data_IF_036288092953
#
_entry.id   IF_036288092953
#
_cell.length_a   1.000
_cell.length_b   1.000
_cell.length_c   1.000
_cell.angle_alpha   90.00
_cell.angle_beta   90.00
_cell.angle_gamma   90.00
#
_symmetry.space_group_name_H-M   'P 1'
#
loop_
_entity.id
_entity.type
_entity.pdbx_description
1 polymer ?
#
# COMPACT_ATOMS: atom_id res chain seq x y z
N UNK A 1 -12.56 -12.02 -3.08
CA UNK A 1 -11.67 -13.10 -3.32
C UNK A 1 -11.61 -13.95 -2.34
N UNK A 2 -11.53 -14.94 -2.07
CA UNK A 2 -10.76 -15.96 -1.49
C UNK A 2 -9.53 -16.31 -1.42
N UNK A 3 -8.59 -15.88 -0.42
CA UNK A 3 -7.14 -16.75 -0.35
C UNK A 3 -6.63 -18.14 -0.39
N UNK A 4 -6.56 -18.78 -1.25
CA UNK A 4 -5.99 -20.49 -0.60
C UNK A 4 -4.61 -20.40 0.06
N UNK A 5 -4.44 -21.29 0.44
CA UNK A 5 -2.99 -21.93 1.38
C UNK A 5 -2.36 -22.71 -0.12
N UNK A 6 -2.96 -22.71 -0.77
CA UNK A 6 -2.40 -23.49 -2.09
C UNK A 6 -1.74 -22.45 -3.11
N UNK A 7 -1.83 -20.86 -2.66
CA UNK A 7 -1.45 -20.07 -3.31
C UNK A 7 0.09 -19.42 -2.81
N UNK A 8 -0.05 -20.15 -1.94
CA UNK A 8 1.78 -19.61 -1.28
C UNK A 8 2.61 -20.47 -1.93
N UNK A 9 3.99 -20.15 -2.17
CA UNK A 9 4.50 -20.39 -3.50
C UNK A 9 5.77 -21.04 -2.66
N UNK A 10 6.29 -22.75 -2.43
CA UNK A 10 6.84 -23.63 -2.11
C UNK A 10 8.07 -22.61 -1.18
N UNK A 11 8.02 -23.35 -0.22
CA UNK A 11 9.17 -23.01 0.95
C UNK A 11 10.39 -23.16 0.99
N UNK A 12 11.24 -21.51 0.47
CA UNK A 12 12.37 -21.84 -0.18
C UNK A 12 13.30 -22.72 1.77
N UNK A 13 14.73 -22.74 0.69
CA UNK A 13 15.34 -23.72 1.75
C UNK A 13 17.08 -22.95 1.54
N UNK A 14 18.06 -23.16 2.56
CA UNK A 14 19.15 -22.84 2.18
C UNK A 14 20.33 -23.43 2.97
N UNK A 15 21.40 -24.13 2.47
CA UNK A 15 22.02 -25.77 3.23
C UNK A 15 22.92 -24.11 3.74
N UNK A 16 23.05 -24.46 5.22
CA UNK A 16 24.41 -23.71 6.07
C UNK A 16 24.92 -24.77 6.39
N UNK A 17 26.53 -24.54 5.73
CA UNK A 17 26.97 -26.20 6.25
C UNK A 17 26.27 -27.09 6.10
N UNK A 18 26.44 -28.04 7.22
CA UNK A 18 26.10 -29.78 7.15
C UNK A 18 24.21 -29.10 7.70
N UNK A 19 23.54 -27.86 7.95
CA UNK A 19 22.29 -27.85 8.21
C UNK A 19 21.24 -27.27 6.12
N UNK A 20 19.98 -28.50 6.88
CA UNK A 20 18.95 -27.75 5.81
C UNK A 20 18.25 -26.59 6.48
N UNK A 21 17.91 -25.48 6.27
CA UNK A 21 17.46 -24.57 6.52
C UNK A 21 16.28 -24.55 5.64
N UNK A 22 15.01 -24.37 6.77
CA UNK A 22 13.59 -24.08 5.78
C UNK A 22 12.83 -23.08 6.22
N UNK A 23 12.82 -21.98 4.72
CA UNK A 23 11.71 -20.29 5.22
C UNK A 23 10.71 -20.68 5.21
N UNK A 24 10.02 -20.20 6.37
CA UNK A 24 8.87 -20.06 6.70
C UNK A 24 7.97 -18.78 5.66
N UNK A 25 8.98 -18.11 5.14
CA UNK A 25 8.45 -16.55 3.99
C UNK A 25 9.43 -16.96 3.11
N UNK A 26 8.55 -16.39 2.23
CA UNK A 26 9.57 -15.93 1.05
C UNK A 26 10.79 -15.62 1.07
N UNK A 27 12.00 -16.39 0.77
CA UNK A 27 13.69 -16.54 0.79
C UNK A 27 13.87 -15.36 0.48
N UNK A 28 14.88 -14.34 0.88
CA UNK A 28 15.49 -13.30 -0.14
C UNK A 28 16.36 -13.90 -0.98
N UNK A 29 16.70 -13.00 -2.19
CA UNK A 29 17.68 -13.33 -3.35
C UNK A 29 16.39 -14.86 -4.04
N UNK A 30 15.06 -14.88 -3.58
CA UNK A 30 14.46 -16.07 -4.58
C UNK A 30 14.59 -15.76 -6.26
N UNK A 31 14.60 -15.90 -6.83
CA UNK A 31 13.71 -15.66 -8.19
C UNK A 31 12.74 -15.50 -8.18
N UNK A 32 11.57 -15.88 -7.52
CA UNK A 32 10.06 -15.35 -7.23
C UNK A 32 9.73 -14.57 -6.35
N UNK A 33 10.35 -13.82 -5.21
CA UNK A 33 10.35 -12.94 -4.19
C UNK A 33 9.79 -11.35 -4.89
N UNK A 34 10.60 -11.55 -6.14
CA UNK A 34 10.07 -9.84 -6.72
C UNK A 34 8.16 -9.55 -7.58
N UNK A 35 7.85 -10.85 -7.76
CA UNK A 35 6.75 -11.28 -8.50
C UNK A 35 5.68 -11.57 -7.33
N UNK A 36 6.19 -12.09 -6.14
CA UNK A 36 5.37 -12.46 -5.02
C UNK A 36 5.30 -11.12 -4.49
N UNK A 37 5.89 -10.24 -4.02
CA UNK A 37 5.89 -8.99 -3.60
C UNK A 37 4.64 -7.89 -4.50
N UNK A 38 5.57 -7.77 -5.33
CA UNK A 38 5.08 -6.78 -6.94
C UNK A 38 3.23 -7.40 -6.51
N UNK A 39 2.85 -8.55 -6.92
CA UNK A 39 1.60 -9.02 -7.30
C UNK A 39 0.72 -8.86 -5.24
N UNK A 40 1.20 -9.28 -4.22
CA UNK A 40 0.85 -9.45 -2.68
C UNK A 40 0.65 -7.56 -2.79
N UNK A 41 1.18 -6.62 -2.86
CA UNK A 41 1.11 -5.35 -3.05
C UNK A 41 0.39 -4.79 -3.67
N UNK A 42 0.02 -5.21 -4.91
CA UNK A 42 -0.82 -4.88 -5.99
C UNK A 42 -2.44 -4.66 -5.36
N UNK A 43 -3.07 -5.67 -4.60
CA UNK A 43 -4.28 -5.56 -3.93
C UNK A 43 -4.09 -4.62 -2.86
N UNK A 44 -3.36 -4.18 -1.88
CA UNK A 44 -3.31 -3.79 -1.18
C UNK A 44 -3.34 -1.77 -1.97
N UNK A 45 -2.39 -1.83 -2.65
CA UNK A 45 -2.53 -0.64 -3.89
C UNK A 45 -3.95 -0.17 -4.36
N UNK A 46 -4.54 -1.08 -5.03
CA UNK A 46 -5.92 -1.34 -4.94
C UNK A 46 -6.88 -1.25 -3.84
N UNK A 47 -6.74 -1.46 -2.74
CA UNK A 47 -7.94 -1.10 -1.81
C UNK A 47 -7.00 1.01 -1.40
N UNK A 48 -6.05 1.35 -1.57
CA UNK A 48 -5.83 2.44 -1.11
C UNK A 48 -6.04 3.05 -2.04
N UNK A 49 -6.47 2.76 -3.39
CA UNK A 49 -6.90 3.71 -4.41
C UNK A 49 -8.50 3.87 -4.25
N UNK A 50 -9.45 2.70 -3.71
CA UNK A 50 -10.57 2.41 -3.61
C UNK A 50 -11.14 3.49 -2.73
N UNK A 51 -10.36 3.56 -1.79
CA UNK A 51 -10.37 4.42 -0.02
C UNK A 51 -10.37 6.01 -0.54
N UNK A 52 -9.34 6.74 -1.83
CA UNK A 52 -9.16 7.62 -2.25
C UNK A 52 -10.24 7.86 -3.31
N UNK A 53 -11.03 7.40 -3.36
CA UNK A 53 -11.75 7.18 -4.97
C UNK A 53 -13.40 7.67 -4.38
N UNK A 54 -13.27 7.02 -2.83
CA UNK A 54 -14.46 6.73 -1.53
C UNK A 54 -14.41 9.00 -1.30
N UNK A 55 -12.78 8.91 -0.61
CA UNK A 55 -12.98 10.18 -0.23
C UNK A 55 -13.06 11.29 -1.38
N UNK A 56 -12.82 10.90 -2.70
CA UNK A 56 -13.13 11.99 -3.79
C UNK A 56 -14.58 12.48 -4.22
N UNK A 57 -15.50 11.73 -3.65
CA UNK A 57 -17.06 11.57 -3.86
C UNK A 57 -17.81 12.43 -3.01
N UNK A 58 -16.81 12.90 -1.75
CA UNK A 58 -17.44 13.82 -0.64
C UNK A 58 -17.22 15.17 -0.73
N UNK A 59 -18.04 15.79 -0.75
CA UNK A 59 -17.53 17.44 -0.79
C UNK A 59 -16.67 17.99 0.06
N UNK A 60 -16.01 17.59 1.25
CA UNK A 60 -15.53 18.00 2.54
C UNK A 60 -14.30 18.30 2.01
N UNK A 61 -13.24 19.44 2.66
CA UNK A 61 -12.26 19.80 2.02
C UNK A 61 -11.13 18.77 2.53
N UNK A 62 -11.08 18.37 3.55
CA UNK A 62 -10.39 16.58 4.65
C UNK A 62 -11.51 15.97 5.14
N UNK A 63 -11.00 14.73 4.25
CA UNK A 63 -11.67 13.46 4.51
C UNK A 63 -10.76 12.76 5.79
N UNK A 64 -11.51 12.49 6.74
CA UNK A 64 -11.01 10.84 7.39
C UNK A 64 -12.08 9.67 7.11
N UNK A 65 -11.44 8.62 7.35
CA UNK A 65 -12.04 7.48 6.83
C UNK A 65 -13.54 6.97 7.90
N UNK A 66 -13.15 7.79 9.25
CA UNK A 66 -13.91 7.36 10.84
C UNK A 66 -15.30 8.27 10.37
N UNK A 67 -15.12 9.60 10.00
CA UNK A 67 -16.19 10.59 9.49
C UNK A 67 -17.27 10.10 8.20
N UNK A 68 -16.64 8.78 7.23
CA UNK A 68 -17.94 8.09 5.90
C UNK A 68 -18.45 7.06 7.15
N UNK A 69 -19.58 6.57 6.07
CA UNK A 69 -20.11 5.50 5.91
C UNK A 69 -19.60 3.96 6.31
N UNK A 70 -19.05 3.64 7.36
CA UNK A 70 -18.54 2.19 7.78
C UNK A 70 -19.06 1.20 6.78
N UNK A 71 -19.89 1.03 6.23
CA UNK A 71 -20.13 0.38 4.91
C UNK A 71 -19.84 0.32 3.78
N UNK A 72 -20.05 1.47 3.48
CA UNK A 72 -18.63 1.88 2.38
C UNK A 72 -17.17 1.42 2.35
N UNK A 73 -17.02 2.42 3.64
CA UNK A 73 -15.64 2.30 3.99
C UNK A 73 -15.17 0.27 3.78
N UNK A 74 -15.71 -0.24 4.70
CA UNK A 74 -15.48 -1.93 4.36
C UNK A 74 -15.92 -2.28 3.44
N UNK A 75 -16.60 -1.96 2.26
CA UNK A 75 -16.48 -2.30 0.70
C UNK A 75 -15.11 -2.30 0.21
N UNK A 76 -14.16 -0.98 0.19
CA UNK A 76 -12.79 -1.09 0.00
C UNK A 76 -11.75 -2.18 0.50
N UNK A 77 -12.11 -2.46 1.57
CA UNK A 77 -10.68 -2.94 2.26
C UNK A 77 -10.97 -4.85 1.61
N UNK A 78 -10.09 -4.85 1.85
CA UNK A 78 -9.25 -6.56 1.21
C UNK A 78 -9.63 -6.99 2.05
N UNK A 79 -9.41 -7.23 3.57
CA UNK A 79 -9.79 -7.64 4.40
C UNK A 79 -10.52 -7.25 5.61
N UNK A 80 -12.17 -6.89 5.47
CA UNK A 80 -13.12 -6.07 6.25
C UNK A 80 -13.20 -7.44 7.75
N UNK A 81 -13.00 -6.29 8.78
CA UNK A 81 -13.12 -7.26 10.46
C UNK A 81 -12.94 -5.88 10.91
N UNK A 82 -13.97 -6.09 12.22
CA UNK A 82 -13.66 -4.80 13.33
C UNK A 82 -12.51 -4.50 14.08
N UNK A 83 -11.14 -5.06 13.70
CA UNK A 83 -10.10 -4.64 14.34
C UNK A 83 -9.25 -3.90 12.81
N UNK A 84 -9.84 -4.42 11.60
CA UNK A 84 -9.30 -3.67 10.35
C UNK A 84 -9.78 -1.87 10.90
N UNK A 85 -11.52 -1.81 10.86
CA UNK A 85 -12.30 -1.04 11.43
C UNK A 85 -11.85 0.08 12.66
N UNK A 86 -11.16 -0.89 13.88
CA UNK A 86 -10.29 0.35 14.74
C UNK A 86 -9.26 0.29 14.10
N UNK A 87 -8.32 0.11 13.43
CA UNK A 87 -7.59 0.20 13.13
C UNK A 87 -7.32 1.90 12.28
N UNK A 88 -8.13 2.30 11.43
CA UNK A 88 -8.41 3.02 10.42
C UNK A 88 -8.86 4.45 11.38
N UNK A 89 -9.74 4.45 12.55
CA UNK A 89 -9.91 5.20 13.13
C UNK A 89 -8.75 6.33 13.46
N UNK A 90 -7.37 5.56 13.62
CA UNK A 90 -6.25 6.40 13.57
C UNK A 90 -5.93 6.56 11.81
N UNK A 91 -6.25 6.52 11.40
CA UNK A 91 -5.80 6.68 9.83
C UNK A 91 -5.85 8.38 9.58
N UNK A 92 -4.75 9.10 8.86
CA UNK A 92 -4.28 10.31 8.35
C UNK A 92 -5.62 10.78 7.57
N UNK A 93 -5.85 11.79 7.19
CA UNK A 93 -6.72 12.56 6.06
C UNK A 93 -6.25 11.90 4.91
N UNK A 94 -7.60 11.26 4.17
CA UNK A 94 -7.32 10.56 2.73
C UNK A 94 -7.18 11.43 1.76
N UNK A 95 -6.45 11.40 1.38
CA UNK A 95 -5.82 11.94 -0.34
C UNK A 95 -6.70 12.07 -1.34
N UNK A 96 -7.57 12.99 -1.72
CA UNK A 96 -8.56 12.43 -3.02
C UNK A 96 -8.14 12.86 -4.20
N UNK A 97 -6.59 12.85 -4.34
CA UNK A 97 -5.91 12.76 -5.56
C UNK A 97 -4.36 12.79 -5.07
N UNK A 98 -3.99 11.38 -5.36
CA UNK A 98 -2.96 10.75 -5.25
C UNK A 98 -2.40 9.78 -6.09
N UNK A 99 -1.27 9.50 -6.61
CA UNK A 99 -0.93 8.97 -8.00
C UNK A 99 0.20 7.97 -6.70
N UNK A 100 0.45 6.80 -7.32
CA UNK A 100 0.97 5.62 -6.62
C UNK A 100 1.99 4.81 -8.12
N UNK A 101 3.12 5.14 -7.74
CA UNK A 101 4.31 4.68 -8.99
C UNK A 101 5.06 3.25 -7.85
N UNK A 102 4.86 1.87 -8.10
CA UNK A 102 5.42 0.87 -7.85
C UNK A 102 6.39 0.04 -8.37
N UNK A 103 7.46 0.00 -7.85
CA UNK A 103 8.55 -1.09 -8.11
C UNK A 103 9.44 -2.01 -7.44
N UNK A 104 9.00 -3.54 -7.15
CA UNK A 104 9.23 -4.32 -6.27
C UNK A 104 8.89 -3.64 -4.72
N UNK A 105 10.15 -3.07 -4.25
CA UNK A 105 10.25 -3.00 -2.75
C UNK A 105 9.99 -1.03 -2.91
N UNK A 106 10.56 -0.33 -3.47
CA UNK A 106 10.12 1.10 -4.20
C UNK A 106 8.44 1.45 -4.27
N UNK A 107 8.07 2.18 -3.52
CA UNK A 107 6.96 2.97 -3.89
C UNK A 107 6.82 4.18 -3.76
N UNK A 108 6.71 5.03 -4.67
CA UNK A 108 6.36 6.17 -5.16
C UNK A 108 5.08 7.30 -5.05
N UNK A 109 4.77 8.17 -3.95
CA UNK A 109 3.44 8.24 -4.27
C UNK A 109 3.21 10.00 -4.22
N UNK A 110 2.63 10.25 -5.20
CA UNK A 110 2.79 11.78 -5.91
C UNK A 110 1.14 12.25 -5.13
N UNK A 111 1.14 13.81 -5.97
CA UNK A 111 -0.27 14.72 -5.40
C UNK A 111 0.21 15.52 -5.89
N UNK A 112 -0.61 16.70 -5.91
CA UNK A 112 -0.78 18.22 -6.42
C UNK A 112 0.02 19.30 -5.99
N UNK A 113 0.37 18.76 -4.63
CA UNK A 113 1.00 19.68 -3.98
C UNK A 113 1.85 19.00 -3.09
N UNK A 114 3.12 19.91 -2.23
CA UNK A 114 3.83 19.24 -2.10
C UNK A 114 3.28 18.89 -0.16
N UNK A 115 2.57 19.78 0.59
CA UNK A 115 1.44 19.10 1.05
C UNK A 115 0.89 18.02 0.83
N UNK A 116 0.03 17.74 -0.35
CA UNK A 116 -0.64 16.71 -0.67
C UNK A 116 0.21 15.40 -1.02
N UNK A 117 1.61 14.97 -1.18
CA UNK A 117 2.55 14.47 -1.22
C UNK A 117 2.40 13.77 0.06
N UNK A 118 3.02 14.71 1.46
CA UNK A 118 3.17 14.25 1.85
C UNK A 118 1.91 13.43 2.77
N UNK A 119 0.61 13.97 2.65
CA UNK A 119 -0.42 13.23 2.98
C UNK A 119 -0.83 11.87 2.11
N UNK A 120 -0.18 11.70 0.85
CA UNK A 120 -0.38 10.43 0.19
C UNK A 120 0.13 9.58 0.88
N UNK A 121 1.26 9.53 1.17
CA UNK A 121 2.63 9.27 1.79
C UNK A 121 2.39 8.83 2.91
N UNK A 122 1.48 9.49 4.19
CA UNK A 122 1.24 9.19 5.36
C UNK A 122 0.24 8.46 5.45
N UNK A 123 -0.77 8.55 4.49
CA UNK A 123 -1.75 7.56 4.05
C UNK A 123 -1.68 6.53 3.47
N UNK A 124 -0.87 6.26 2.41
CA UNK A 124 -0.39 5.07 1.79
C UNK A 124 0.74 4.09 2.84
N UNK A 125 1.46 4.47 3.65
CA UNK A 125 2.31 4.23 4.44
C UNK A 125 1.62 3.64 5.80
N UNK A 126 0.11 4.49 6.46
CA UNK A 126 -0.55 3.72 7.15
C UNK A 126 -1.30 2.92 6.85
N UNK A 127 -1.62 2.57 5.69
CA UNK A 127 -2.95 1.31 5.02
C UNK A 127 -1.98 0.42 5.04
N UNK A 128 -0.71 0.20 4.38
CA UNK A 128 0.38 -0.72 3.87
C UNK A 128 0.82 -1.30 5.73
N UNK A 129 1.09 -0.67 6.25
CA UNK A 129 1.81 -1.21 7.86
C UNK A 129 0.38 -1.44 8.55
N UNK A 130 -0.81 -1.66 7.99
CA UNK A 130 -2.36 -2.56 8.55
C UNK A 130 -1.86 -3.96 8.32
N UNK A 131 -1.33 -3.85 6.67
CA UNK A 131 -1.08 -5.74 6.34
C UNK A 131 -0.03 -5.79 6.45
N UNK A 132 0.27 -5.37 7.37
CA UNK A 132 2.05 -5.99 7.12
C UNK A 132 2.93 -5.82 6.60
N UNK A 133 3.07 -5.00 5.44
CA UNK A 133 3.66 -3.90 4.36
C UNK A 133 4.57 -3.32 4.87
N UNK A 134 5.86 -3.48 6.18
CA UNK A 134 6.23 -2.47 7.18
C UNK A 134 7.14 -1.26 6.30
N UNK A 135 6.74 -0.08 5.94
CA UNK A 135 7.65 1.46 5.41
C UNK A 135 7.78 2.10 6.32
N UNK A 136 9.56 1.50 6.13
CA UNK A 136 10.23 2.56 7.26
C UNK A 136 10.55 4.11 7.28
N UNK A 137 10.03 4.76 7.83
CA UNK A 137 9.99 6.35 7.98
C UNK A 137 11.70 6.61 8.01
N UNK A 138 12.39 5.97 8.28
CA UNK A 138 14.00 6.06 8.10
C UNK A 138 14.70 6.31 6.56
N UNK A 139 13.99 5.39 6.03
CA UNK A 139 14.16 5.31 4.45
C UNK A 139 13.38 6.54 3.66
N UNK A 140 12.77 6.85 3.97
CA UNK A 140 11.82 8.28 3.68
C UNK A 140 12.56 9.09 2.90
N UNK A 141 12.39 8.85 1.22
CA UNK A 141 13.39 9.65 0.62
C UNK A 141 11.94 10.75 -0.04
N UNK A 142 12.73 12.08 -0.45
CA UNK A 142 11.82 12.89 -0.62
C UNK A 142 12.75 14.09 -2.02
N UNK A 143 12.01 13.48 -3.27
CA UNK A 143 12.25 14.07 -4.05
C UNK A 143 11.32 15.52 -4.26
N UNK A 144 11.83 16.47 -4.65
CA UNK A 144 10.54 17.89 -4.75
C UNK A 144 10.58 18.34 -5.82
N UNK A 145 10.73 17.80 -7.00
CA UNK A 145 11.17 18.59 -8.40
C UNK A 145 9.75 18.20 -8.78
N UNK A 146 9.45 19.93 -9.10
CA UNK A 146 8.04 19.23 -10.46
C UNK A 146 8.71 19.26 -11.37
N UNK A 147 7.96 17.39 -12.00
CA UNK A 147 7.61 17.17 -13.18
C UNK A 147 6.78 17.93 -14.16
N UNK A 148 7.71 18.82 -14.95
CA UNK A 148 6.85 19.83 -15.85
C UNK A 148 6.53 18.89 -16.75
N UNK A 149 5.31 17.85 -17.23
CA UNK A 149 4.88 17.57 -18.12
C UNK A 149 4.82 18.36 -19.10
N UNK A 150 5.29 19.34 -19.67
CA UNK A 150 5.42 20.29 -21.17
C UNK A 150 5.67 19.14 -22.49
N UNK A 151 4.97 18.68 -23.11
CA UNK A 151 4.99 17.76 -24.37
C UNK A 151 4.33 16.36 -24.17
N UNK A 152 2.52 16.72 -23.56
CA UNK A 152 2.26 15.02 -24.34
C UNK A 152 1.67 15.80 -26.17
N UNK A 153 2.47 15.50 -26.94
CA UNK A 153 2.30 16.03 -27.97
C UNK A 153 0.95 15.42 -28.70
N UNK A 154 0.00 15.94 -28.83
CA UNK A 154 -1.37 15.74 -29.49
C UNK A 154 -1.16 14.68 -31.15
#
# INVERSE_FOLDING_TARGET
MQSNTRDVPFVGYTCIGPYVVLWSRVAFGSTAAPNQLDASMEDVTMEIKDLSDLASSTKASIVRLCDLDPQQVERCLLRPSPEALAYLQGCPPVPKKMSIVKFVDDIYTGGPSKPGVRSSYDFFAHISNGHDFVIESKKRFASWEPVWIDNIEE
#
